data_IF_987128251250
#
_entry.id   IF_987128251250
#
_cell.length_a   1.000
_cell.length_b   1.000
_cell.length_c   1.000
_cell.angle_alpha   90.00
_cell.angle_beta   90.00
_cell.angle_gamma   90.00
#
_symmetry.space_group_name_H-M   'P 1'
#
loop_
_entity.id
_entity.type
_entity.pdbx_description
1 polymer ?
#
# COMPACT_ATOMS: atom_id res chain seq x y z
N UNK A 1 2.36 -14.71 32.76
CA UNK A 1 1.68 -16.25 32.09
C UNK A 1 3.15 -16.63 30.89
N UNK A 2 3.23 -18.18 30.95
CA UNK A 2 4.72 -18.51 30.81
C UNK A 2 3.97 -18.76 29.12
N UNK A 3 4.96 -18.51 27.92
CA UNK A 3 4.49 -18.84 26.62
C UNK A 3 6.05 -20.17 26.58
N UNK A 4 5.19 -21.12 25.91
CA UNK A 4 6.33 -22.67 25.58
C UNK A 4 5.71 -22.47 23.92
N UNK A 5 7.61 -22.70 23.94
CA UNK A 5 6.87 -23.03 22.18
C UNK A 5 8.66 -23.72 21.88
N UNK A 6 8.50 -25.40 21.78
CA UNK A 6 9.54 -26.20 21.04
C UNK A 6 10.23 -26.49 22.11
N UNK A 7 9.57 -26.63 23.53
CA UNK A 7 10.38 -26.40 25.06
C UNK A 7 10.99 -25.52 25.09
N UNK A 8 11.08 -24.32 24.70
CA UNK A 8 11.64 -23.19 25.49
C UNK A 8 10.72 -22.37 25.75
N UNK A 9 10.89 -21.72 27.11
CA UNK A 9 10.22 -20.81 27.62
C UNK A 9 10.56 -19.64 27.04
N UNK A 10 9.48 -18.66 26.45
CA UNK A 10 9.44 -17.62 25.74
C UNK A 10 8.68 -16.64 26.49
N UNK A 11 9.38 -15.22 26.64
CA UNK A 11 8.98 -14.26 27.37
C UNK A 11 7.84 -13.63 26.44
N UNK A 12 8.04 -13.46 25.61
CA UNK A 12 7.27 -13.28 23.76
C UNK A 12 7.50 -14.38 22.92
N UNK A 13 5.77 -14.04 21.88
CA UNK A 13 6.06 -14.51 20.88
C UNK A 13 4.72 -13.80 19.69
N UNK A 14 5.57 -13.38 19.16
CA UNK A 14 5.50 -11.97 18.13
C UNK A 14 4.58 -12.58 16.80
N UNK A 15 4.00 -12.34 15.55
CA UNK A 15 3.80 -13.03 14.55
C UNK A 15 4.06 -11.58 13.72
N UNK A 16 5.00 -11.54 13.01
CA UNK A 16 4.82 -10.68 11.18
C UNK A 16 4.69 -11.05 10.01
N UNK A 17 3.54 -10.01 9.25
CA UNK A 17 3.01 -10.72 7.96
C UNK A 17 3.62 -9.71 6.93
N UNK A 18 4.47 -10.51 6.04
CA UNK A 18 5.08 -9.32 4.76
C UNK A 18 4.46 -9.91 3.40
N UNK A 19 3.81 -8.98 2.82
CA UNK A 19 3.87 -8.53 1.56
C UNK A 19 4.95 -8.07 0.99
N UNK A 20 5.68 -8.81 0.16
CA UNK A 20 6.45 -7.96 -1.01
C UNK A 20 6.51 -8.33 -2.16
N UNK A 21 6.59 -7.09 -3.23
CA UNK A 21 5.70 -7.26 -4.30
C UNK A 21 6.21 -6.63 -5.57
N UNK A 22 6.76 -6.87 -6.88
CA UNK A 22 7.05 -5.83 -7.81
C UNK A 22 5.93 -4.62 -7.86
N UNK A 23 5.74 -3.74 -7.56
CA UNK A 23 5.28 -2.31 -8.29
C UNK A 23 5.84 -1.49 -9.19
N UNK A 24 6.72 -2.25 -9.68
CA UNK A 24 7.20 -1.53 -11.11
C UNK A 24 6.46 -1.86 -12.39
N UNK A 25 6.94 -1.52 -13.38
CA UNK A 25 6.44 -1.89 -14.79
C UNK A 25 7.20 -3.39 -15.07
N UNK A 26 8.37 -3.24 -15.18
CA UNK A 26 9.00 -4.29 -15.69
C UNK A 26 9.21 -5.74 -14.26
N UNK A 27 9.86 -6.37 -14.94
CA UNK A 27 10.13 -7.77 -14.39
C UNK A 27 11.33 -7.49 -13.42
N UNK A 28 10.97 -7.93 -12.46
CA UNK A 28 12.20 -7.85 -11.05
C UNK A 28 12.75 -9.47 -10.78
N UNK A 29 13.81 -9.07 -11.02
CA UNK A 29 15.08 -10.42 -11.12
C UNK A 29 16.04 -10.27 -10.00
N UNK A 30 16.62 -11.33 -9.53
CA UNK A 30 17.91 -11.16 -8.59
C UNK A 30 18.95 -10.11 -8.74
N UNK A 31 19.15 -10.30 -10.30
CA UNK A 31 20.22 -9.43 -10.50
C UNK A 31 20.17 -8.06 -10.42
N UNK A 32 18.48 -7.46 -10.26
CA UNK A 32 18.29 -5.88 -9.95
C UNK A 32 18.32 -5.32 -8.89
N UNK A 33 18.40 -6.53 -7.64
CA UNK A 33 18.83 -6.29 -6.70
C UNK A 33 20.15 -6.30 -6.14
N UNK A 34 20.87 -5.41 -4.92
CA UNK A 34 22.12 -5.75 -4.40
C UNK A 34 22.48 -6.86 -3.25
N UNK A 35 22.97 -7.35 -3.16
CA UNK A 35 23.50 -8.41 -2.26
C UNK A 35 23.00 -9.68 -2.66
N UNK A 36 23.34 -10.09 -3.91
CA UNK A 36 23.18 -11.31 -4.57
C UNK A 36 21.49 -11.77 -4.52
N UNK A 37 21.12 -10.81 -5.27
CA UNK A 37 19.67 -10.66 -4.98
C UNK A 37 18.24 -11.12 -3.92
N UNK A 38 19.15 -10.96 -3.05
CA UNK A 38 18.60 -11.14 -1.55
C UNK A 38 17.72 -10.24 -1.16
N UNK A 39 16.11 -10.69 -0.13
CA UNK A 39 15.62 -10.27 0.36
C UNK A 39 15.83 -10.45 1.91
N UNK A 40 16.58 -9.13 2.94
CA UNK A 40 16.42 -9.46 4.09
C UNK A 40 15.43 -8.97 5.40
N UNK A 41 15.31 -10.03 5.64
CA UNK A 41 14.51 -9.47 7.24
C UNK A 41 15.34 -9.89 8.58
N UNK A 42 15.31 -9.01 9.01
CA UNK A 42 16.68 -8.85 10.26
C UNK A 42 15.89 -8.28 11.61
N UNK A 43 15.55 -9.29 12.85
CA UNK A 43 15.46 -9.12 13.77
C UNK A 43 16.52 -8.13 14.72
N UNK A 44 16.04 -7.04 14.69
CA UNK A 44 16.92 -5.71 15.60
C UNK A 44 16.65 -6.32 17.46
N UNK A 45 17.37 -6.62 17.84
CA UNK A 45 17.43 -6.39 19.71
C UNK A 45 17.46 -8.04 19.77
N UNK A 46 16.85 -8.21 21.27
CA UNK A 46 16.87 -9.69 22.08
C UNK A 46 15.84 -10.04 21.37
N UNK A 47 15.94 -11.14 20.44
CA UNK A 47 14.98 -12.60 20.37
C UNK A 47 15.83 -13.23 19.23
N UNK A 48 14.99 -13.73 18.85
CA UNK A 48 14.97 -15.05 17.46
C UNK A 48 13.90 -15.22 16.65
N UNK A 49 13.92 -15.72 15.51
CA UNK A 49 12.97 -15.83 14.65
C UNK A 49 12.79 -17.57 15.23
N UNK A 50 11.73 -18.02 15.60
CA UNK A 50 11.40 -18.82 16.00
C UNK A 50 10.23 -20.07 14.98
N UNK A 51 10.07 -19.68 14.03
CA UNK A 51 9.09 -20.36 12.96
C UNK A 51 8.95 -19.10 11.62
N UNK A 52 8.84 -19.48 10.27
CA UNK A 52 8.76 -18.89 9.13
C UNK A 52 8.06 -19.66 7.54
N UNK A 53 7.26 -19.11 7.11
CA UNK A 53 6.26 -19.87 6.16
C UNK A 53 6.25 -18.65 4.96
N UNK A 54 6.35 -19.29 3.73
CA UNK A 54 6.03 -18.68 2.85
C UNK A 54 4.18 -19.25 2.44
N UNK A 55 3.17 -18.18 3.01
CA UNK A 55 2.26 -18.67 3.11
C UNK A 55 1.89 -18.18 1.70
N UNK A 56 1.98 -17.40 0.64
CA UNK A 56 1.53 -17.36 -0.88
C UNK A 56 2.48 -16.99 -1.94
N UNK A 57 2.27 -17.42 -3.24
CA UNK A 57 3.53 -17.08 -3.75
C UNK A 57 2.25 -16.36 -5.05
N UNK A 58 2.76 -15.46 -5.95
CA UNK A 58 1.38 -14.93 -7.17
C UNK A 58 1.64 -16.13 -8.48
N UNK A 59 2.77 -16.69 -8.24
CA UNK A 59 2.84 -18.01 -8.95
C UNK A 59 3.83 -18.98 -8.70
N UNK A 60 3.70 -20.43 -8.76
CA UNK A 60 5.13 -21.14 -8.63
C UNK A 60 6.40 -20.88 -9.02
N UNK A 61 5.79 -20.63 -10.36
CA UNK A 61 7.69 -20.45 -11.41
C UNK A 61 8.58 -19.23 -10.57
N UNK A 62 7.88 -18.43 -9.57
CA UNK A 62 8.70 -17.78 -9.21
C UNK A 62 9.63 -17.83 -7.74
N UNK A 63 9.84 -19.49 -7.99
CA UNK A 63 10.59 -20.54 -7.05
C UNK A 63 11.01 -19.39 -5.76
N UNK A 64 10.12 -18.91 -4.75
CA UNK A 64 10.74 -18.05 -3.84
C UNK A 64 10.98 -19.10 -3.17
N UNK A 65 12.21 -19.02 -1.73
CA UNK A 65 12.03 -19.83 -0.63
C UNK A 65 12.65 -19.08 0.34
N UNK A 66 12.48 -19.30 1.34
CA UNK A 66 13.02 -18.77 2.87
C UNK A 66 14.41 -19.48 3.09
N UNK A 67 15.11 -18.98 3.86
CA UNK A 67 16.60 -19.37 4.34
C UNK A 67 16.71 -18.98 5.48
N UNK A 68 16.64 -19.32 6.54
CA UNK A 68 16.78 -19.02 8.33
C UNK A 68 18.95 -19.13 8.44
N UNK A 69 19.38 -17.74 8.92
CA UNK A 69 20.87 -18.42 9.16
C UNK A 69 21.18 -18.43 10.13
N UNK A 70 22.30 -19.08 10.65
CA UNK A 70 22.44 -19.40 11.60
C UNK A 70 22.52 -18.62 13.07
N UNK A 71 22.29 -17.22 13.05
CA UNK A 71 22.23 -16.02 13.99
C UNK A 71 20.97 -16.32 14.73
N UNK A 72 19.66 -17.20 13.88
CA UNK A 72 18.29 -17.58 14.05
C UNK A 72 17.98 -16.14 14.21
N UNK A 73 18.41 -14.77 13.76
CA UNK A 73 18.28 -13.61 13.95
C UNK A 73 17.63 -12.98 12.27
N UNK A 74 18.26 -13.44 11.43
CA UNK A 74 18.34 -12.96 10.21
C UNK A 74 17.37 -14.22 9.12
N UNK A 75 16.51 -13.71 8.56
CA UNK A 75 15.67 -14.40 7.19
C UNK A 75 15.93 -13.99 6.17
N UNK A 76 16.66 -14.92 5.23
CA UNK A 76 16.72 -14.16 3.69
C UNK A 76 15.74 -14.89 2.81
N UNK A 77 15.07 -14.15 1.99
CA UNK A 77 14.42 -14.49 1.13
C UNK A 77 14.97 -14.74 -0.15
N UNK A 78 14.72 -15.58 -0.89
CA UNK A 78 15.17 -15.80 -2.29
C UNK A 78 14.29 -16.05 -3.67
N UNK A 79 14.29 -15.63 -4.39
CA UNK A 79 13.12 -15.88 -6.07
C UNK A 79 13.92 -15.64 -7.04
N UNK A 80 12.85 -16.28 -8.20
CA UNK A 80 13.84 -15.82 -9.51
C UNK A 80 13.31 -15.17 -10.75
N UNK A 81 12.08 -14.59 -10.51
CA UNK A 81 11.59 -13.01 -10.55
C UNK A 81 9.97 -12.91 -9.95
N UNK A 82 10.03 -11.56 -10.30
CA UNK A 82 8.73 -11.22 -9.77
C UNK A 82 8.17 -10.13 -11.07
N UNK A 83 6.98 -10.65 -12.29
CA UNK A 83 6.54 -9.74 -12.72
C UNK A 83 5.51 -8.52 -12.55
N UNK A 84 5.54 -7.53 -12.83
CA UNK A 84 4.47 -6.64 -12.16
C UNK A 84 3.14 -6.98 -11.34
N UNK A 85 3.34 -6.21 -10.28
CA UNK A 85 1.80 -6.82 -9.39
C UNK A 85 2.30 -8.17 -8.87
N UNK A 86 3.12 -8.75 -8.99
CA UNK A 86 3.13 -10.11 -8.15
C UNK A 86 4.53 -10.22 -7.38
N UNK A 87 4.33 -11.25 -6.52
CA UNK A 87 4.93 -11.17 -5.23
C UNK A 87 4.52 -12.35 -4.66
N UNK A 88 5.10 -11.96 -3.02
CA UNK A 88 5.25 -12.81 -2.26
C UNK A 88 3.89 -13.13 -0.85
N UNK A 89 3.61 -13.22 -0.12
CA UNK A 89 3.41 -13.28 1.29
C UNK A 89 3.86 -14.21 2.54
N UNK A 90 4.80 -13.65 3.51
CA UNK A 90 5.60 -14.35 4.02
C UNK A 90 5.14 -14.28 5.53
N UNK A 91 5.02 -15.32 6.39
CA UNK A 91 4.87 -15.62 7.48
C UNK A 91 6.31 -15.59 8.62
N UNK A 92 6.74 -14.62 9.54
CA UNK A 92 7.44 -14.79 9.96
C UNK A 92 7.15 -15.24 12.30
N UNK A 93 7.15 -16.09 12.63
CA UNK A 93 7.30 -15.97 14.42
C UNK A 93 8.22 -15.43 15.25
N UNK A 94 8.38 -14.84 15.51
CA UNK A 94 9.47 -14.27 16.37
C UNK A 94 9.79 -13.69 17.95
N UNK A 95 10.41 -13.56 18.65
CA UNK A 95 10.32 -13.63 20.16
C UNK A 95 10.94 -11.92 20.49
N UNK A 96 10.59 -11.45 19.14
CA UNK A 96 11.73 -9.83 19.55
C UNK A 96 10.04 -8.83 19.28
N UNK A 97 10.01 -7.81 19.95
CA UNK A 97 9.42 -6.66 19.78
C UNK A 97 8.39 -6.13 18.22
N UNK A 98 7.34 -5.86 18.33
CA UNK A 98 6.07 -6.09 17.39
C UNK A 98 7.01 -4.89 16.27
N UNK A 99 7.38 -4.14 16.28
CA UNK A 99 8.95 -3.36 15.10
C UNK A 99 10.23 -3.89 15.13
N UNK A 100 10.59 -4.45 15.91
CA UNK A 100 11.69 -5.22 16.14
C UNK A 100 12.46 -5.80 14.97
N UNK A 101 11.07 -6.71 13.50
CA UNK A 101 11.77 -6.89 12.60
C UNK A 101 11.56 -6.02 11.63
N UNK A 102 13.06 -5.87 11.19
CA UNK A 102 13.01 -5.00 9.94
C UNK A 102 13.11 -5.69 8.61
N UNK A 103 12.86 -5.12 7.77
CA UNK A 103 13.22 -5.74 6.13
C UNK A 103 14.51 -4.96 5.36
N UNK A 104 15.43 -4.95 5.16
CA UNK A 104 16.39 -4.87 4.38
C UNK A 104 16.25 -5.07 2.94
N UNK A 105 16.52 -4.51 2.02
CA UNK A 105 16.46 -4.70 0.48
C UNK A 105 16.82 -3.18 -0.12
N UNK A 106 17.83 -3.81 -1.04
CA UNK A 106 18.72 -2.31 -2.04
C UNK A 106 18.59 -2.97 -3.53
N UNK A 107 17.75 -1.88 -4.32
CA UNK A 107 17.65 -1.96 -5.71
C UNK A 107 18.98 -1.48 -6.46
N UNK A 108 19.70 -2.21 -7.43
CA UNK A 108 20.71 -1.88 -8.14
C UNK A 108 20.36 -0.40 -8.68
N UNK A 109 19.70 -0.68 -9.62
CA UNK A 109 18.71 0.35 -10.93
C UNK A 109 17.00 0.36 -10.95
N UNK A 110 16.68 1.46 -11.34
CA UNK A 110 15.39 1.79 -12.24
C UNK A 110 14.06 0.93 -12.38
N UNK A 111 15.28 -0.43 -12.62
CA UNK A 111 14.18 -1.73 -13.36
C UNK A 111 13.34 -1.87 -12.63
N UNK A 112 12.96 -1.67 -11.20
CA UNK A 112 12.14 -2.42 -10.45
C UNK A 112 11.44 -1.64 -9.66
N UNK A 113 10.33 -1.49 -8.84
CA UNK A 113 10.31 -1.32 -7.42
C UNK A 113 9.68 -2.30 -6.33
N UNK A 114 10.08 -2.72 -5.61
CA UNK A 114 10.16 -3.23 -4.67
C UNK A 114 9.25 -2.67 -3.00
N UNK A 115 7.89 -3.05 -2.73
CA UNK A 115 7.15 -2.57 -1.70
C UNK A 115 7.14 -3.74 -0.68
N UNK A 116 7.06 -3.62 0.41
CA UNK A 116 7.08 -4.26 1.73
C UNK A 116 6.18 -3.53 2.42
N UNK A 117 5.20 -3.92 3.13
CA UNK A 117 4.31 -3.91 4.12
C UNK A 117 3.93 -4.76 4.78
N UNK A 118 4.10 -4.20 6.31
CA UNK A 118 3.64 -4.84 7.04
C UNK A 118 1.95 -5.26 7.06
N UNK A 119 1.59 -6.04 7.51
CA UNK A 119 0.72 -6.34 7.31
C UNK A 119 -0.53 -6.22 9.03
N UNK A 120 -0.65 -4.97 9.35
CA UNK A 120 -1.54 -5.34 10.34
C UNK A 120 -3.51 -5.03 9.85
N UNK A 121 -3.18 -6.24 10.12
CA UNK A 121 -5.32 -6.46 9.72
C UNK A 121 -5.78 -5.82 10.83
N UNK A 122 -5.93 -4.61 10.52
CA UNK A 122 -7.67 -4.61 11.77
C UNK A 122 -8.88 -5.33 10.88
N UNK A 123 -9.89 -5.79 11.14
CA UNK A 123 -11.03 -6.56 10.50
C UNK A 123 -11.72 -6.17 9.97
N UNK A 124 -11.77 -6.36 8.59
CA UNK A 124 -12.81 -6.15 7.15
C UNK A 124 -13.76 -5.13 7.31
N UNK A 125 -13.61 -3.81 6.73
CA UNK A 125 -14.65 -3.50 6.19
C UNK A 125 -14.44 -3.72 4.62
N UNK A 126 -15.30 -4.53 3.64
CA UNK A 126 -15.90 -4.79 2.41
C UNK A 126 -16.03 -3.65 2.22
N UNK A 127 -15.91 -2.66 1.29
CA UNK A 127 -16.54 -1.72 0.44
C UNK A 127 -16.44 -1.96 -0.73
N UNK A 128 -17.46 -2.68 -1.59
CA UNK A 128 -17.58 -3.48 -3.19
C UNK A 128 -18.01 -1.62 -3.31
N UNK A 129 -16.60 -1.12 -4.38
CA UNK A 129 -17.18 -0.08 -5.11
C UNK A 129 -17.18 -0.54 -6.42
N UNK A 130 -18.08 0.04 -7.62
CA UNK A 130 -18.85 -0.63 -8.42
C UNK A 130 -17.33 -0.75 -9.87
N UNK A 131 -18.36 -1.76 -10.61
CA UNK A 131 -16.80 -1.88 -11.85
C UNK A 131 -16.70 -0.89 -12.65
N UNK A 132 -16.17 -0.05 -13.43
CA UNK A 132 -15.36 0.42 -13.97
C UNK A 132 -14.38 0.76 -14.26
N UNK A 133 -13.70 -0.18 -15.30
CA UNK A 133 -12.49 -0.64 -15.38
C UNK A 133 -11.54 1.02 -16.18
N UNK A 134 -11.86 2.07 -15.51
CA UNK A 134 -11.12 3.31 -15.77
C UNK A 134 -9.43 3.14 -15.51
N UNK A 135 -8.77 3.18 -16.24
CA UNK A 135 -7.15 3.57 -15.47
C UNK A 135 -7.61 4.89 -14.00
N UNK A 136 -6.39 4.19 -12.90
CA UNK A 136 -5.95 5.68 -12.71
C UNK A 136 -5.68 6.81 -12.75
N UNK A 137 -4.86 6.80 -14.04
CA UNK A 137 -4.70 8.49 -14.45
C UNK A 137 -5.44 8.51 -15.31
N UNK A 138 -6.27 7.54 -16.14
CA UNK A 138 -6.93 8.59 -16.76
C UNK A 138 -8.39 9.17 -15.96
N UNK A 139 -9.04 8.44 -14.86
CA UNK A 139 -9.93 9.34 -13.41
C UNK A 139 -9.57 10.77 -13.21
N UNK A 140 -7.96 10.55 -13.18
CA UNK A 140 -7.11 11.66 -12.50
C UNK A 140 -7.60 12.94 -13.57
N UNK A 141 -7.49 12.44 -14.36
CA UNK A 141 -7.60 13.85 -15.67
C UNK A 141 -8.85 14.11 -15.81
N UNK A 142 -9.61 13.01 -16.15
CA UNK A 142 -11.17 13.63 -15.74
C UNK A 142 -11.69 14.45 -14.64
N UNK A 143 -11.58 13.65 -13.87
CA UNK A 143 -11.87 14.57 -12.27
C UNK A 143 -10.99 16.28 -12.66
N UNK A 144 -9.76 16.19 -13.15
CA UNK A 144 -9.40 17.70 -13.09
C UNK A 144 -10.04 18.63 -14.39
N UNK A 145 -10.72 17.63 -15.48
CA UNK A 145 -11.45 17.80 -16.15
C UNK A 145 -12.93 18.75 -15.89
N UNK A 146 -13.32 17.63 -15.14
CA UNK A 146 -14.69 18.15 -14.43
C UNK A 146 -14.76 18.92 -13.39
N UNK A 147 -13.97 19.56 -12.41
CA UNK A 147 -13.45 20.00 -11.62
C UNK A 147 -12.94 21.56 -12.43
N UNK A 148 -12.24 21.52 -13.17
CA UNK A 148 -11.91 23.04 -14.43
C UNK A 148 -12.80 23.61 -15.02
N UNK A 149 -13.82 22.86 -15.60
CA UNK A 149 -14.90 22.99 -16.47
C UNK A 149 -15.92 23.18 -15.19
N UNK A 150 -16.29 22.84 -14.07
CA UNK A 150 -17.21 23.69 -13.07
C UNK A 150 -16.87 24.83 -12.52
N UNK A 151 -15.64 24.80 -12.40
CA UNK A 151 -15.06 26.13 -12.06
C UNK A 151 -15.47 27.33 -12.98
N UNK A 152 -15.18 27.28 -14.41
CA UNK A 152 -15.73 27.83 -15.42
C UNK A 152 -16.67 28.23 -15.46
N UNK A 153 -17.48 27.43 -15.67
CA UNK A 153 -19.06 27.45 -15.24
C UNK A 153 -19.94 28.00 -14.68
N UNK A 154 -18.95 28.04 -13.51
CA UNK A 154 -20.06 28.86 -12.26
C UNK A 154 -19.34 30.25 -12.28
N UNK A 155 -18.00 30.29 -12.93
CA UNK A 155 -17.72 31.81 -12.97
C UNK A 155 -18.03 32.88 -14.47
N UNK A 156 -18.67 31.75 -15.40
CA UNK A 156 -19.98 32.32 -16.42
C UNK A 156 -21.20 32.83 -16.10
N UNK A 157 -21.39 32.30 -14.99
CA UNK A 157 -23.21 32.26 -14.70
C UNK A 157 -23.41 34.05 -14.02
N UNK A 158 -23.97 34.94 -14.17
CA UNK A 158 -24.00 36.30 -14.04
C UNK A 158 -24.58 35.69 -12.56
N UNK A 159 -24.42 36.80 -11.14
CA UNK A 159 -24.32 36.91 -10.10
C UNK A 159 -25.94 37.13 -9.47
N UNK A 160 -26.73 37.66 -10.86
CA UNK A 160 -28.19 37.71 -10.10
C UNK A 160 -28.78 36.66 -10.38
N UNK A 161 -27.57 35.28 -11.45
CA UNK A 161 -28.77 33.74 -11.49
C UNK A 161 -28.02 33.19 -10.18
N UNK A 162 -27.81 33.21 -9.06
CA UNK A 162 -26.75 32.67 -8.58
C UNK A 162 -28.07 31.76 -7.45
N UNK A 163 -29.05 32.82 -6.93
CA UNK A 163 -30.07 32.04 -6.62
C UNK A 163 -30.79 30.30 -7.40
N UNK A 164 -30.40 30.17 -8.51
CA UNK A 164 -30.90 28.83 -9.21
C UNK A 164 -29.96 27.49 -8.36
N UNK A 165 -28.79 27.96 -8.42
CA UNK A 165 -27.83 26.90 -7.65
C UNK A 165 -27.66 26.92 -6.07
N UNK A 166 -28.42 28.15 -5.17
CA UNK A 166 -28.11 28.27 -3.83
C UNK A 166 -29.92 28.24 -3.30
N UNK A 167 -30.24 27.17 -3.33
CA UNK A 167 -32.00 27.22 -2.93
C UNK A 167 -32.11 27.38 -1.15
N UNK A 168 -31.09 27.53 -0.77
CA UNK A 168 -31.09 28.15 0.96
C UNK A 168 -31.37 29.45 0.90
N UNK A 169 -32.24 30.17 1.68
CA UNK A 169 -32.22 30.92 1.79
C UNK A 169 -31.34 32.03 3.05
N UNK A 170 -30.38 32.01 2.37
CA UNK A 170 -29.05 32.84 3.14
C UNK A 170 -28.60 33.97 2.67
N UNK A 171 -28.01 34.69 3.36
CA UNK A 171 -27.80 36.21 3.30
C UNK A 171 -27.03 36.31 1.91
N UNK A 172 -26.65 37.47 1.32
CA UNK A 172 -26.11 37.75 0.57
C UNK A 172 -24.51 37.62 0.90
N UNK A 173 -23.91 37.54 1.79
CA UNK A 173 -22.34 37.88 1.97
C UNK A 173 -22.35 36.00 2.24
N UNK A 174 -22.94 35.68 2.93
CA UNK A 174 -22.96 34.01 2.87
C UNK A 174 -22.47 33.54 1.56
N UNK A 175 -23.91 33.75 0.88
CA UNK A 175 -24.11 33.24 -0.69
C UNK A 175 -22.76 33.89 -1.42
N UNK A 176 -22.18 34.93 -1.00
CA UNK A 176 -20.72 34.73 -2.03
C UNK A 176 -19.31 34.48 -1.50
N UNK A 177 -19.68 33.33 0.16
CA UNK A 177 -18.51 32.68 0.53
C UNK A 177 -18.65 31.50 0.29
N UNK A 178 -19.99 31.08 -0.15
CA UNK A 178 -20.40 29.86 -0.60
C UNK A 178 -19.79 29.55 -2.01
N UNK A 179 -20.13 31.07 -2.92
CA UNK A 179 -19.74 30.61 -4.37
C UNK A 179 -18.45 30.83 -4.88
N UNK A 180 -17.35 31.40 -3.68
CA UNK A 180 -16.18 31.35 -3.85
C UNK A 180 -15.43 29.76 -2.65
N UNK A 181 -15.88 29.28 -2.29
CA UNK A 181 -15.62 28.01 -1.32
C UNK A 181 -15.96 26.85 -1.90
N UNK A 182 -17.23 26.67 -2.37
CA UNK A 182 -17.72 25.45 -3.31
C UNK A 182 -17.08 25.01 -4.16
N UNK A 183 -16.30 25.60 -4.98
CA UNK A 183 -15.22 25.12 -5.97
C UNK A 183 -13.99 24.34 -5.43
N UNK A 184 -13.37 25.35 -4.61
CA UNK A 184 -12.57 24.78 -3.94
C UNK A 184 -12.56 23.46 -2.93
N UNK A 185 -13.64 23.05 -2.25
CA UNK A 185 -14.27 22.40 -1.76
C UNK A 185 -14.06 20.66 -2.69
N UNK A 186 -14.62 21.10 -3.79
CA UNK A 186 -14.85 20.27 -4.66
C UNK A 186 -13.77 19.41 -5.38
N UNK A 187 -12.74 20.58 -5.87
CA UNK A 187 -11.29 20.34 -6.17
C UNK A 187 -10.42 19.50 -5.05
N UNK A 188 -10.50 19.74 -3.44
CA UNK A 188 -10.09 19.13 -2.77
C UNK A 188 -10.56 17.81 -2.37
N UNK A 189 -12.03 17.66 -2.51
CA UNK A 189 -13.09 16.13 -2.58
C UNK A 189 -11.98 15.36 -3.87
N UNK A 190 -11.99 16.04 -4.63
CA UNK A 190 -11.72 15.36 -6.10
C UNK A 190 -10.23 14.86 -5.62
N UNK A 191 -9.75 15.76 -5.32
CA UNK A 191 -8.13 15.07 -4.91
C UNK A 191 -8.01 14.02 -4.21
N UNK A 192 -9.00 13.86 -2.91
CA UNK A 192 -9.01 13.49 -1.96
C UNK A 192 -9.49 12.09 -2.88
N UNK A 193 -10.33 11.93 -3.37
CA UNK A 193 -10.64 10.75 -3.79
C UNK A 193 -9.55 10.06 -4.90
N UNK A 194 -8.86 10.91 -6.03
CA UNK A 194 -7.88 10.35 -6.54
C UNK A 194 -6.75 9.92 -5.39
N UNK A 195 -6.12 10.44 -4.71
CA UNK A 195 -4.96 10.20 -3.40
C UNK A 195 -5.48 8.76 -3.06
N UNK A 196 -6.92 8.11 -2.99
CA UNK A 196 -7.17 6.78 -2.62
C UNK A 196 -7.89 6.07 -3.41
N UNK A 197 -7.54 6.75 -4.76
CA UNK A 197 -7.87 5.62 -5.89
C UNK A 197 -5.73 5.61 -6.26
N UNK A 198 -5.33 6.46 -5.94
CA UNK A 198 -3.69 6.12 -7.02
C UNK A 198 -3.15 5.53 -5.13
N UNK A 199 -3.45 5.42 -4.33
CA UNK A 199 -2.97 4.73 -3.20
C UNK A 199 -2.29 3.45 -3.27
N UNK A 200 -1.27 3.24 -2.68
CA UNK A 200 -0.58 1.99 -3.33
C UNK A 200 -1.83 0.71 -2.84
N UNK A 201 -2.51 -0.01 -3.41
CA UNK A 201 -3.03 -0.93 -3.13
C UNK A 201 -2.12 -2.68 -3.53
N UNK A 202 -2.36 -3.40 -2.14
CA UNK A 202 -2.37 -4.16 -2.27
C UNK A 202 -2.19 -5.90 -3.60
N UNK A 203 -1.71 -6.21 -3.99
CA UNK A 203 -2.43 -7.16 -5.04
C UNK A 203 -3.23 -8.50 -4.35
N UNK A 204 -3.92 -8.32 -4.71
CA UNK A 204 -5.25 -9.29 -4.46
C UNK A 204 -5.02 -10.88 -4.69
N UNK A 205 -4.32 -11.02 -4.91
CA UNK A 205 -3.70 -12.49 -5.09
C UNK A 205 -2.70 -12.61 -3.51
N UNK A 206 -2.34 -11.76 -3.14
CA UNK A 206 -1.47 -12.13 -2.04
C UNK A 206 -2.50 -11.78 -0.47
N UNK A 207 -3.20 -11.13 -0.60
CA UNK A 207 -4.17 -10.39 0.17
C UNK A 207 -5.40 -12.15 0.69
#
# INVERSE_FOLDING_TARGET
>A
MKIIFDDIVLRRVTLSQFIVWNIGRDRLIPNDIADDGSLIFKLEGDGRILNYELIRSSRPENKASLNLQEDAKTLVAKFDFFAPKEGVKIEILHSGEGESLKFHCTIRDRVGALTVAPLYEPPNKHMKFFGFMISPRTMGWICVALGGFALVFMFMIPADRADFFYPLKVSPEIRDVLRRAMPGGFILYCAGVLFWLTRRRFPKSLV
#
